data_IF_663403851676
#
_entry.id   IF_663403851676
#
_cell.length_a   1.000
_cell.length_b   1.000
_cell.length_c   1.000
_cell.angle_alpha   90.00
_cell.angle_beta   90.00
_cell.angle_gamma   90.00
#
_symmetry.space_group_name_H-M   'P 1'
#
loop_
_entity.id
_entity.type
_entity.pdbx_description
1 polymer ?
#
# COMPACT_ATOMS: atom_id res chain seq x y z
N UNK A 1 21.58 0.18 -2.65
CA UNK A 1 20.40 -0.16 -2.31
C UNK A 1 19.38 0.24 -1.82
N UNK A 2 18.05 -0.35 -2.46
CA UNK A 2 16.67 0.30 -2.54
C UNK A 2 15.92 0.45 -1.11
N UNK A 3 15.85 1.48 -0.85
CA UNK A 3 14.75 2.03 1.04
C UNK A 3 13.74 1.60 0.96
N UNK A 4 13.16 0.84 1.30
CA UNK A 4 12.00 0.11 1.38
C UNK A 4 11.12 1.14 2.49
N UNK A 5 9.59 1.66 1.90
CA UNK A 5 8.49 2.38 2.99
C UNK A 5 7.35 1.85 3.38
N UNK A 6 6.70 2.80 4.12
CA UNK A 6 4.86 1.99 3.79
C UNK A 6 4.35 3.45 4.34
N UNK A 7 4.20 3.72 3.07
CA UNK A 7 3.15 5.11 3.08
C UNK A 7 1.50 4.93 3.28
N UNK A 8 1.15 5.57 4.99
CA UNK A 8 -0.42 6.19 4.54
C UNK A 8 -0.87 6.66 4.39
N UNK A 9 -1.50 7.26 3.86
CA UNK A 9 -2.64 8.38 3.11
C UNK A 9 -3.15 8.47 4.11
N UNK A 10 -3.50 10.05 4.43
CA UNK A 10 -4.87 10.34 5.54
C UNK A 10 -5.96 10.84 5.07
N UNK A 11 -6.23 10.57 3.65
CA UNK A 11 -7.40 10.65 2.99
C UNK A 11 -8.26 12.06 2.88
N UNK A 12 -8.15 13.01 2.43
CA UNK A 12 -8.89 14.09 2.43
C UNK A 12 -9.92 14.26 0.99
N UNK A 13 -9.88 12.94 0.31
CA UNK A 13 -10.22 13.34 -0.90
C UNK A 13 -11.87 12.39 -1.47
N UNK A 14 -12.10 11.26 -0.55
CA UNK A 14 -12.74 10.37 -2.02
C UNK A 14 -14.00 9.98 -0.75
N UNK A 15 -15.23 9.71 -1.02
CA UNK A 15 -16.68 9.40 -0.33
C UNK A 15 -16.10 7.61 0.58
N UNK A 16 -15.21 6.78 -0.59
CA UNK A 16 -15.07 5.90 0.16
C UNK A 16 -13.89 6.10 1.08
N UNK A 17 -12.73 7.24 0.96
CA UNK A 17 -11.52 7.25 2.25
C UNK A 17 -12.25 7.74 3.45
N UNK A 18 -14.07 8.10 3.43
CA UNK A 18 -14.62 8.80 4.69
C UNK A 18 -15.41 7.57 5.14
N UNK A 19 -15.59 6.48 4.27
CA UNK A 19 -16.42 5.65 5.02
C UNK A 19 -15.47 4.87 5.82
N UNK A 20 -14.18 4.24 5.10
CA UNK A 20 -13.13 3.95 5.38
C UNK A 20 -12.49 4.10 6.83
N UNK A 21 -12.20 5.82 7.06
CA UNK A 21 -11.73 6.50 8.10
C UNK A 21 -12.51 6.08 8.97
N UNK A 22 -14.12 6.65 9.30
CA UNK A 22 -15.29 6.13 9.66
C UNK A 22 -15.13 4.60 10.47
N UNK A 23 -15.49 3.71 9.56
CA UNK A 23 -15.04 2.83 10.35
C UNK A 23 -14.17 2.39 10.79
N UNK A 24 -13.02 2.56 10.58
CA UNK A 24 -11.49 2.07 11.18
C UNK A 24 -11.00 3.01 12.60
N UNK A 25 -12.12 3.56 12.81
CA UNK A 25 -11.57 5.52 13.70
C UNK A 25 -10.61 5.66 13.52
N UNK A 26 -10.11 5.99 12.55
CA UNK A 26 -8.71 6.26 12.40
C UNK A 26 -8.31 7.21 11.22
N UNK A 27 -7.00 8.26 11.49
CA UNK A 27 -6.16 9.28 10.45
C UNK A 27 -6.19 8.51 9.13
N UNK A 28 -6.17 7.30 8.48
CA UNK A 28 -5.53 6.16 7.34
C UNK A 28 -6.55 5.83 6.87
N UNK A 29 -6.94 6.48 5.18
CA UNK A 29 -8.07 5.49 4.66
C UNK A 29 -7.32 4.85 3.81
N UNK A 30 -6.17 5.15 3.53
CA UNK A 30 -5.33 4.15 2.20
C UNK A 30 -3.55 3.49 3.02
N UNK A 31 -2.99 2.76 2.36
CA UNK A 31 -2.13 2.19 2.74
C UNK A 31 -0.98 1.64 1.29
N UNK A 32 0.20 2.52 0.76
CA UNK A 32 0.73 1.33 -0.08
C UNK A 32 2.20 1.37 0.21
N UNK A 33 3.29 0.08 -0.49
CA UNK A 33 4.32 -0.45 0.15
C UNK A 33 4.93 0.77 -1.42
N UNK A 34 6.66 1.27 -1.04
CA UNK A 34 7.02 2.44 -1.34
C UNK A 34 8.44 1.59 -1.55
N UNK A 35 9.12 1.69 -2.83
CA UNK A 35 10.50 1.37 -2.99
C UNK A 35 10.75 2.93 -3.67
N UNK A 36 11.81 3.44 -3.00
CA UNK A 36 12.71 4.19 -3.50
C UNK A 36 13.86 3.77 -4.15
N UNK A 37 13.90 4.28 -5.18
CA UNK A 37 15.10 4.06 -6.24
C UNK A 37 15.66 5.43 -6.55
N UNK A 38 16.59 5.38 -6.96
CA UNK A 38 17.69 6.57 -7.55
C UNK A 38 17.65 6.14 -8.93
N UNK A 39 17.35 6.44 -9.97
CA UNK A 39 17.41 6.38 -11.28
C UNK A 39 18.42 7.33 -11.87
N UNK A 40 19.60 6.99 -12.58
CA UNK A 40 20.34 7.62 -13.39
C UNK A 40 19.78 8.36 -14.77
N UNK A 41 19.61 9.37 -14.87
CA UNK A 41 19.10 10.47 -16.22
C UNK A 41 20.79 10.39 -17.17
N UNK A 42 20.11 10.01 -17.72
CA UNK A 42 21.25 9.41 -19.31
C UNK A 42 21.82 10.80 -20.10
N UNK A 43 21.19 12.17 -19.14
CA UNK A 43 21.88 13.21 -19.93
C UNK A 43 22.95 14.21 -19.46
N UNK A 44 22.55 14.22 -17.61
CA UNK A 44 23.52 15.17 -17.45
C UNK A 44 24.14 14.36 -16.26
N UNK A 45 25.65 14.76 -16.01
CA UNK A 45 26.43 13.79 -14.93
C UNK A 45 26.65 14.22 -13.65
N UNK A 46 25.42 15.02 -13.15
CA UNK A 46 25.30 14.95 -11.74
C UNK A 46 23.58 14.99 -11.47
N UNK A 47 22.69 14.13 -11.63
CA UNK A 47 21.42 14.76 -11.64
C UNK A 47 21.15 13.14 -11.29
N UNK A 48 20.53 12.54 -9.84
CA UNK A 48 19.87 11.83 -9.74
C UNK A 48 18.59 11.79 -9.72
N UNK A 49 17.42 11.11 -10.22
CA UNK A 49 15.87 11.61 -10.13
C UNK A 49 15.78 10.47 -8.78
N UNK A 50 15.23 10.97 -8.10
CA UNK A 50 14.79 9.92 -6.98
C UNK A 50 13.17 9.78 -7.03
N UNK A 51 12.65 8.46 -7.32
CA UNK A 51 11.41 7.69 -8.21
C UNK A 51 10.69 6.85 -6.76
N UNK A 52 9.99 6.99 -6.24
CA UNK A 52 8.89 6.16 -5.79
C UNK A 52 8.28 5.32 -6.44
N UNK A 53 8.49 3.94 -6.75
CA UNK A 53 7.59 3.36 -7.07
C UNK A 53 6.33 2.34 -5.84
N UNK A 54 5.04 2.84 -5.92
CA UNK A 54 4.04 2.55 -4.76
C UNK A 54 3.58 1.13 -5.45
N UNK A 55 3.24 0.20 -4.88
CA UNK A 55 2.94 -0.81 -5.05
C UNK A 55 1.57 -1.58 -3.85
N UNK A 56 0.53 -1.27 -4.15
CA UNK A 56 -0.74 -1.60 -3.27
C UNK A 56 -2.20 -2.01 -4.26
N UNK A 57 -3.06 -2.33 -3.78
CA UNK A 57 -4.21 -2.89 -4.57
C UNK A 57 -5.30 -1.47 -4.32
N UNK A 58 -6.05 -0.62 -4.74
CA UNK A 58 -6.58 -0.03 -5.10
C UNK A 58 -7.95 -0.02 -5.88
N UNK A 59 -8.92 0.86 -5.27
CA UNK A 59 -10.33 0.10 -5.69
C UNK A 59 -10.51 1.42 -7.02
N UNK A 60 -9.55 2.41 -7.17
CA UNK A 60 -9.56 3.47 -8.31
C UNK A 60 -9.07 2.94 -9.60
N UNK A 61 -8.15 1.36 -9.49
CA UNK A 61 -7.81 0.75 -10.49
C UNK A 61 -7.84 -0.63 -10.59
N UNK A 62 -9.17 -0.56 -10.00
CA UNK A 62 -9.49 -2.23 -10.28
C UNK A 62 -8.78 -3.24 -9.40
N UNK A 63 -7.88 -3.32 -8.55
CA UNK A 63 -6.78 -3.95 -8.32
C UNK A 63 -5.39 -4.03 -7.76
N UNK A 64 -4.89 -4.95 -7.53
CA UNK A 64 -3.26 -4.74 -7.29
C UNK A 64 -2.30 -3.78 -8.82
N UNK A 65 -2.23 -2.88 -8.44
CA UNK A 65 -0.99 -1.88 -9.10
C UNK A 65 0.23 -1.92 -8.51
N UNK A 66 0.49 -0.98 -9.97
CA UNK A 66 1.93 -0.44 -9.37
C UNK A 66 1.83 0.75 -9.95
N UNK A 67 2.48 1.81 -9.26
CA UNK A 67 2.43 3.11 -9.89
C UNK A 67 3.22 4.71 -9.24
N UNK A 68 3.99 5.27 -10.07
CA UNK A 68 4.97 5.74 -9.68
C UNK A 68 4.08 7.25 -8.91
N UNK A 69 4.07 7.26 -7.42
CA UNK A 69 3.50 8.58 -6.51
C UNK A 69 4.49 9.18 -6.36
N UNK A 70 4.52 10.39 -6.40
CA UNK A 70 4.98 11.39 -5.43
C UNK A 70 4.62 11.69 -3.91
N UNK A 71 5.10 10.58 -3.04
CA UNK A 71 4.20 10.55 -1.66
C UNK A 71 5.27 11.30 -0.65
N UNK A 72 5.88 12.66 -1.31
CA UNK A 72 6.52 13.74 -0.43
C UNK A 72 5.30 14.88 0.06
N UNK A 73 4.13 14.81 -0.06
CA UNK A 73 3.34 15.38 0.35
C UNK A 73 2.63 15.15 2.00
N UNK A 74 2.35 16.40 2.76
CA UNK A 74 1.93 16.42 3.84
C UNK A 74 0.27 15.67 4.11
N UNK A 75 0.04 14.97 2.90
CA UNK A 75 -1.02 13.76 3.50
C UNK A 75 -0.64 12.61 3.28
N UNK A 76 0.87 11.98 3.24
CA UNK A 76 1.18 11.03 3.65
C UNK A 76 2.30 10.70 4.70
N UNK A 77 1.96 9.89 5.45
CA UNK A 77 3.01 9.54 6.42
C UNK A 77 4.02 8.28 6.00
N UNK A 78 4.96 8.61 5.99
CA UNK A 78 6.34 7.43 5.85
C UNK A 78 6.56 6.51 6.81
N UNK A 79 6.81 5.19 6.96
CA UNK A 79 7.24 4.75 7.67
C UNK A 79 8.54 3.64 7.19
N UNK A 80 9.28 3.57 7.66
CA UNK A 80 10.54 2.81 7.07
C UNK A 80 11.01 1.28 7.25
N UNK A 81 11.10 0.46 6.30
CA UNK A 81 10.76 -0.92 6.45
C UNK A 81 12.28 -1.21 6.18
N UNK A 82 12.65 -2.00 7.66
CA UNK A 82 14.04 -2.41 7.30
C UNK A 82 14.30 -4.24 7.32
N UNK A 83 13.30 -4.46 7.38
CA UNK A 83 13.18 -6.01 7.27
C UNK A 83 12.66 -6.39 6.05
N UNK A 84 12.35 -5.12 4.89
CA UNK A 84 11.24 -5.77 3.60
C UNK A 84 12.43 -5.28 2.73
N UNK A 85 12.57 -6.54 1.74
CA UNK A 85 13.49 -6.22 0.23
C UNK A 85 12.26 -5.46 -0.93
N UNK A 86 13.24 -4.95 -1.44
CA UNK A 86 12.05 -4.80 -2.73
C UNK A 86 11.91 -5.91 -3.86
N UNK A 87 12.57 -7.33 -3.36
CA UNK A 87 12.59 -8.38 -4.19
C UNK A 87 11.65 -8.88 -3.76
N UNK A 88 11.00 -8.98 -2.45
CA UNK A 88 9.88 -9.31 -1.81
C UNK A 88 8.55 -9.06 -1.97
N UNK A 89 8.32 -7.40 -2.39
CA UNK A 89 7.77 -7.08 -2.66
C UNK A 89 7.12 -6.89 -4.35
N UNK A 90 8.75 -6.97 -4.93
CA UNK A 90 8.38 -7.63 -6.55
C UNK A 90 7.89 -9.00 -6.86
N UNK A 91 8.11 -9.63 -6.09
CA UNK A 91 8.17 -11.23 -6.42
C UNK A 91 6.38 -11.45 -5.77
N UNK A 92 5.58 -10.66 -4.79
CA UNK A 92 4.24 -11.14 -4.43
C UNK A 92 3.56 -10.08 -5.07
N UNK A 93 4.00 -9.06 -5.50
CA UNK A 93 3.81 -8.28 -6.86
C UNK A 93 3.12 -9.53 -8.06
N UNK A 94 3.97 -9.58 -8.82
CA UNK A 94 3.97 -10.37 -9.90
C UNK A 94 2.97 -11.72 -9.90
N UNK A 95 2.97 -12.39 -8.29
CA UNK A 95 2.20 -13.65 -8.24
C UNK A 95 0.52 -12.85 -7.80
N UNK A 96 0.68 -11.54 -7.40
CA UNK A 96 -1.42 -11.22 -7.40
C UNK A 96 -1.84 -10.01 -8.41
N UNK A 97 -0.81 -9.62 -9.02
CA UNK A 97 -0.72 -8.92 -10.13
C UNK A 97 -2.33 -9.30 -11.03
N UNK A 98 -3.24 -8.46 -11.14
CA UNK A 98 -4.42 -8.92 -12.03
C UNK A 98 -5.38 -9.06 -11.40
N UNK A 99 -5.11 -9.60 -9.70
CA UNK A 99 -6.01 -9.44 -8.89
C UNK A 99 -7.13 -8.72 -9.14
N UNK A 100 -7.97 -9.11 -8.82
CA UNK A 100 -8.96 -7.12 -8.71
C UNK A 100 -9.39 -7.37 -6.95
N UNK A 101 -9.95 -5.67 -7.18
CA UNK A 101 -10.60 -5.11 -5.82
C UNK A 101 -11.30 -5.67 -4.88
N UNK A 102 -10.97 -6.07 -3.29
CA UNK A 102 -11.71 -6.36 -2.82
C UNK A 102 -12.69 -5.35 -2.28
N UNK A 103 -13.78 -4.75 -3.05
CA UNK A 103 -14.46 -3.83 -2.05
C UNK A 103 -15.43 -4.29 -1.11
N UNK A 104 -15.51 -5.31 -1.06
CA UNK A 104 -16.77 -5.99 -0.35
C UNK A 104 -16.13 -6.43 1.06
N UNK A 105 -14.82 -6.96 0.89
CA UNK A 105 -13.39 -7.33 1.30
C UNK A 105 -13.46 -5.86 2.27
N UNK A 106 -12.87 -4.65 1.90
CA UNK A 106 -12.81 -3.41 2.40
C UNK A 106 -13.53 -3.14 3.63
N UNK A 107 -14.82 -3.13 2.65
CA UNK A 107 -15.96 -3.14 4.15
C UNK A 107 -15.91 -4.06 5.23
N UNK A 108 -16.49 -5.29 4.86
CA UNK A 108 -15.90 -6.67 5.56
C UNK A 108 -15.24 -6.73 6.87
N UNK A 109 -13.51 -6.19 6.51
CA UNK A 109 -12.84 -6.00 7.79
C UNK A 109 -13.20 -4.90 8.60
N UNK A 110 -14.15 -4.02 8.39
CA UNK A 110 -14.58 -3.46 9.52
C UNK A 110 -15.97 -4.15 10.11
N UNK A 111 -16.23 -5.15 9.49
CA UNK A 111 -17.36 -6.11 10.25
C UNK A 111 -17.21 -7.15 10.69
N UNK A 112 -15.58 -7.62 10.38
CA UNK A 112 -15.07 -8.85 10.51
C UNK A 112 -15.21 -9.73 10.10
N UNK A 113 -15.53 -9.85 8.83
CA UNK A 113 -15.91 -10.28 8.14
C UNK A 113 -15.13 -10.97 6.90
N UNK A 114 -14.72 -12.18 6.72
CA UNK A 114 -13.77 -12.79 6.08
C UNK A 114 -14.06 -12.34 4.51
N UNK A 115 -13.00 -11.73 3.76
CA UNK A 115 -12.89 -11.55 2.42
C UNK A 115 -12.98 -12.85 1.96
N UNK A 116 -12.97 -12.38 0.12
CA UNK A 116 -12.91 -13.56 -1.13
C UNK A 116 -10.97 -13.84 -1.09
N UNK A 117 -10.65 -14.94 -1.29
CA UNK A 117 -9.46 -14.92 -0.69
C UNK A 117 -8.90 -14.57 -2.51
N UNK A 118 -9.37 -14.53 -3.65
CA UNK A 118 -9.46 -13.85 -5.08
C UNK A 118 -9.05 -12.52 -4.54
N UNK A 119 -9.71 -11.63 -3.97
CA UNK A 119 -9.67 -10.20 -4.01
C UNK A 119 -8.80 -9.62 -2.91
N UNK A 120 -8.01 -8.62 -3.29
CA UNK A 120 -6.96 -7.73 -2.39
C UNK A 120 -7.75 -6.30 -2.39
N UNK A 121 -7.76 -5.34 -0.76
CA UNK A 121 -7.07 -4.23 -0.46
C UNK A 121 -6.27 -3.95 0.16
N UNK A 122 -6.42 -2.76 0.44
CA UNK A 122 -4.77 -2.21 0.39
C UNK A 122 -4.00 -2.37 1.30
N UNK A 123 -4.37 -2.41 2.65
CA UNK A 123 -3.71 -3.04 4.07
C UNK A 123 -3.77 -3.93 3.68
N UNK A 124 -4.61 -4.81 3.85
CA UNK A 124 -4.16 -6.87 3.50
C UNK A 124 -3.26 -6.97 2.41
N UNK A 125 -3.03 -6.33 1.36
CA UNK A 125 -2.13 -6.52 0.66
C UNK A 125 -0.61 -6.30 1.00
N UNK A 126 -0.65 -4.72 1.68
CA UNK A 126 0.54 -4.49 2.31
C UNK A 126 1.04 -5.49 3.48
N UNK A 127 0.00 -5.41 4.35
CA UNK A 127 0.08 -7.02 5.71
C UNK A 127 0.73 -8.03 5.27
N UNK A 128 -0.06 -8.64 4.18
CA UNK A 128 0.90 -10.09 3.63
C UNK A 128 1.95 -10.10 3.10
N UNK A 129 2.64 -9.09 2.41
CA UNK A 129 3.95 -8.72 1.90
C UNK A 129 4.79 -8.49 3.30
N UNK A 130 4.71 -7.51 4.36
CA UNK A 130 5.05 -7.35 5.39
C UNK A 130 5.33 -8.50 6.35
N UNK A 131 4.30 -9.00 6.34
CA UNK A 131 4.58 -10.01 7.40
C UNK A 131 4.29 -11.76 6.84
N UNK A 132 4.66 -11.88 5.57
CA UNK A 132 4.21 -13.07 5.01
C UNK A 132 3.60 -14.09 5.32
N UNK A 133 2.23 -13.09 5.15
CA UNK A 133 0.77 -13.75 6.34
C UNK A 133 0.05 -13.94 4.99
N UNK A 134 -1.26 -14.57 4.98
CA UNK A 134 -3.00 -14.31 4.85
C UNK A 134 -3.60 -13.87 5.27
N UNK A 135 -3.10 -13.17 6.90
CA UNK A 135 -4.25 -12.57 7.49
C UNK A 135 -4.56 -11.30 7.59
N UNK A 136 -3.76 -10.81 6.89
CA UNK A 136 -4.39 -9.37 6.18
C UNK A 136 -5.48 -8.93 6.48
N UNK A 137 -6.66 -9.43 6.02
CA UNK A 137 -8.06 -9.10 5.93
C UNK A 137 -8.72 -8.66 7.34
N UNK A 138 -7.77 -8.98 8.15
CA UNK A 138 -8.35 -8.44 9.78
C UNK A 138 -7.85 -7.06 9.82
N UNK A 139 -6.88 -6.52 9.41
CA UNK A 139 -6.34 -5.59 9.63
C UNK A 139 -6.36 -4.38 8.44
N UNK A 140 -7.02 -3.45 9.34
CA UNK A 140 -7.08 -1.76 8.75
C UNK A 140 -6.04 -0.81 8.42
N UNK A 141 -5.78 0.08 7.74
CA UNK A 141 -4.42 0.61 7.26
C UNK A 141 -3.87 1.27 8.80
N UNK A 142 -5.23 1.52 9.84
CA UNK A 142 -4.80 2.42 11.11
C UNK A 142 -4.31 1.43 11.81
N UNK A 143 -4.75 -0.10 12.18
CA UNK A 143 -4.05 -1.10 12.52
C UNK A 143 -2.63 -1.87 12.69
N UNK A 144 -2.53 -1.48 10.97
CA UNK A 144 -1.34 -2.01 10.32
C UNK A 144 -0.12 -0.83 10.53
N UNK A 145 -0.81 0.37 10.23
CA UNK A 145 0.28 1.35 10.84
C UNK A 145 0.63 1.71 12.71
N UNK A 146 -0.09 0.97 13.44
CA UNK A 146 0.39 0.91 14.48
C UNK A 146 1.29 -0.46 15.06
N UNK A 147 1.72 -1.25 13.84
CA UNK A 147 2.37 -2.93 14.17
C UNK A 147 3.37 -2.49 13.02
N UNK A 148 3.64 -1.30 12.76
CA UNK A 148 4.88 -1.03 11.69
C UNK A 148 5.91 0.13 12.18
#
# INVERSE_FOLDING_TARGET
MSNVYIAFYKGKGNLVDRIIRLLTKGKYSHCELVVKKNEFTSGSHYENDTVYECYSSSPRDNGVRRKNININSENWDLVQLDNITEQQITSYYQQTKGKEYDLLGAIGVCLGIQDERNKYFCSEWCFNVIFGSDQGWRFSPNQLSALV
#
